data_IF_036328417436
#
_entry.id   IF_036328417436
#
_cell.length_a   1.000
_cell.length_b   1.000
_cell.length_c   1.000
_cell.angle_alpha   90.00
_cell.angle_beta   90.00
_cell.angle_gamma   90.00
#
_symmetry.space_group_name_H-M   'P 1'
#
loop_
_entity.id
_entity.type
_entity.pdbx_description
1 polymer ?
#
# COMPACT_ATOMS: atom_id res chain seq x y z
N UNK A 1 11.15 -0.44 -9.58
CA UNK A 1 9.76 -1.25 -9.48
C UNK A 1 9.45 -0.90 -10.06
N UNK A 2 8.32 -1.71 -11.34
CA UNK A 2 6.91 -1.51 -12.10
C UNK A 2 5.78 -1.26 -11.23
N UNK A 3 5.56 -0.87 -9.70
CA UNK A 3 4.47 -0.93 -9.21
C UNK A 3 2.88 -2.01 -9.77
N UNK A 4 2.73 -1.48 -11.24
CA UNK A 4 1.23 -1.73 -11.83
C UNK A 4 1.04 -2.58 -12.14
N UNK A 5 2.17 -3.58 -12.24
CA UNK A 5 1.74 -4.66 -12.30
C UNK A 5 1.24 -6.19 -11.51
N UNK A 6 1.71 -5.25 -10.28
CA UNK A 6 0.84 -5.92 -9.06
C UNK A 6 -0.05 -5.17 -8.23
N UNK A 7 -0.63 -4.35 -8.46
CA UNK A 7 -1.55 -3.36 -7.73
C UNK A 7 -2.67 -2.90 -9.01
N UNK A 8 -3.83 -3.02 -8.69
CA UNK A 8 -4.91 -2.50 -9.36
C UNK A 8 -6.05 -1.66 -9.03
N UNK A 9 -6.87 -0.80 -9.73
CA UNK A 9 -7.83 0.21 -9.01
C UNK A 9 -8.53 -0.35 -9.73
N UNK A 10 -9.80 -0.88 -9.32
CA UNK A 10 -11.54 -0.90 -9.80
C UNK A 10 -12.36 -0.68 -8.87
N UNK A 11 -13.15 0.37 -9.90
CA UNK A 11 -14.09 0.91 -8.89
C UNK A 11 -15.55 -0.11 -8.52
N UNK A 12 -15.12 -1.32 -8.87
CA UNK A 12 -15.87 -1.84 -7.92
C UNK A 12 -15.33 -3.07 -7.17
N UNK A 13 -13.96 -2.81 -6.79
CA UNK A 13 -13.34 -3.58 -5.74
C UNK A 13 -13.04 -2.02 -5.04
N UNK A 14 -13.54 -2.64 -3.50
CA UNK A 14 -13.32 -1.99 -2.35
C UNK A 14 -13.85 -0.27 -2.83
N UNK A 15 -14.71 0.10 -3.64
CA UNK A 15 -15.14 1.30 -3.73
C UNK A 15 -13.74 2.28 -4.68
N UNK A 16 -12.82 1.21 -5.53
CA UNK A 16 -11.84 2.20 -6.08
C UNK A 16 -10.47 2.27 -5.29
N UNK A 17 -10.05 1.74 -4.24
CA UNK A 17 -9.25 1.74 -3.78
C UNK A 17 -8.54 0.74 -4.26
N UNK A 18 -7.16 1.14 -4.36
CA UNK A 18 -5.99 0.76 -4.67
C UNK A 18 -5.62 -0.69 -3.86
N UNK A 19 -5.70 -2.16 -4.48
CA UNK A 19 -5.27 -3.30 -4.14
C UNK A 19 -4.73 -4.04 -4.95
N UNK A 20 -4.19 -5.25 -4.04
CA UNK A 20 -2.87 -6.23 -4.73
C UNK A 20 -3.40 -7.04 -5.60
N UNK A 21 -3.23 -7.34 -6.50
CA UNK A 21 -3.85 -7.98 -7.18
C UNK A 21 -4.34 -9.60 -7.10
N UNK A 22 -5.42 -9.67 -7.35
CA UNK A 22 -5.93 -11.43 -7.05
C UNK A 22 -6.54 -11.50 -5.60
N UNK A 23 -6.18 -9.93 -4.99
CA UNK A 23 -6.70 -10.74 -3.39
C UNK A 23 -7.66 -9.15 -3.33
N UNK A 24 -7.83 -9.11 -1.85
CA UNK A 24 -9.09 -8.13 -1.38
C UNK A 24 -8.36 -7.51 -0.66
N UNK A 25 -7.20 -7.34 -0.26
CA UNK A 25 -6.20 -6.64 0.40
C UNK A 25 -5.67 -5.50 0.11
N UNK A 26 -6.49 -3.92 0.50
CA UNK A 26 -5.95 -2.76 -0.11
C UNK A 26 -4.60 -2.36 0.52
N UNK A 27 -3.80 -1.17 -0.17
CA UNK A 27 -2.53 -0.78 -0.23
C UNK A 27 -2.88 -0.49 1.13
N UNK A 28 -3.42 0.50 1.39
CA UNK A 28 -4.06 1.09 2.86
C UNK A 28 -3.81 0.01 4.07
N UNK A 29 -4.40 -1.17 3.75
CA UNK A 29 -4.59 -2.14 5.02
C UNK A 29 -3.22 -2.94 4.92
N UNK A 30 -2.30 -3.00 4.19
CA UNK A 30 -0.76 -3.55 4.17
C UNK A 30 0.24 -2.33 5.14
N UNK A 31 -0.22 -0.86 4.44
CA UNK A 31 0.28 0.01 5.63
C UNK A 31 -0.20 0.31 6.90
N UNK A 32 -1.16 -0.06 6.83
CA UNK A 32 -1.82 -0.14 8.48
C UNK A 32 -1.09 -1.32 9.84
N UNK A 33 -1.12 -2.48 8.69
CA UNK A 33 -0.49 -3.57 9.54
C UNK A 33 1.14 -3.32 10.17
N UNK A 34 2.15 -2.37 8.98
CA UNK A 34 3.16 -2.40 8.99
C UNK A 34 3.49 -1.25 10.02
N UNK A 35 2.61 -0.13 9.95
CA UNK A 35 2.36 1.16 11.01
C UNK A 35 1.77 0.50 12.40
N UNK A 36 1.38 -0.31 12.13
CA UNK A 36 1.00 -1.02 13.72
C UNK A 36 2.02 -2.23 14.28
N UNK A 37 3.55 -1.98 13.60
CA UNK A 37 4.74 -2.89 13.77
C UNK A 37 4.51 -4.11 13.73
N UNK A 38 3.71 -4.52 12.69
CA UNK A 38 4.20 -5.35 12.05
C UNK A 38 4.87 -5.94 11.24
N UNK A 39 6.18 -7.02 10.74
CA UNK A 39 7.10 -7.46 10.12
C UNK A 39 6.90 -7.83 8.51
N UNK A 40 7.30 -7.61 7.87
CA UNK A 40 6.61 -8.07 6.17
C UNK A 40 6.46 -9.60 6.39
N UNK A 41 7.60 -10.22 7.42
CA UNK A 41 7.46 -11.88 7.16
C UNK A 41 6.15 -11.99 7.87
N UNK A 42 5.54 -11.59 8.92
CA UNK A 42 3.89 -11.69 10.11
C UNK A 42 3.07 -12.01 8.64
N UNK A 43 3.34 -10.60 7.81
CA UNK A 43 2.13 -10.34 6.59
C UNK A 43 1.96 -11.32 5.88
N UNK A 44 3.55 -11.70 4.79
CA UNK A 44 3.39 -12.58 3.93
C UNK A 44 2.75 -14.40 4.95
N UNK A 45 3.41 -14.37 6.50
CA UNK A 45 2.64 -16.04 6.98
C UNK A 45 1.43 -15.83 6.89
N UNK A 46 0.81 -15.08 7.41
CA UNK A 46 -0.89 -14.54 7.31
C UNK A 46 -1.79 -14.39 6.11
N UNK A 47 -1.28 -13.91 5.15
CA UNK A 47 -1.93 -13.80 3.82
C UNK A 47 -0.50 -14.43 2.58
N UNK A 48 -0.95 -15.84 2.43
CA UNK A 48 -0.12 -16.50 1.85
C UNK A 48 -0.41 -16.24 0.07
N UNK A 49 -1.20 -15.55 -0.47
CA UNK A 49 -1.54 -15.19 -1.67
C UNK A 49 -0.61 -13.61 -1.76
N UNK A 50 0.25 -13.35 -1.19
CA UNK A 50 0.80 -12.36 -0.55
C UNK A 50 2.60 -12.55 -1.62
N UNK A 51 3.38 -11.92 -2.28
CA UNK A 51 4.46 -12.50 -2.80
C UNK A 51 5.29 -10.89 -2.11
N UNK A 52 6.83 -11.57 -2.44
CA UNK A 52 7.34 -10.67 -1.80
C UNK A 52 7.74 -9.55 -2.59
N UNK A 53 7.16 -9.59 -4.04
CA UNK A 53 7.25 -8.95 -5.08
C UNK A 53 6.07 -7.72 -5.01
N UNK A 54 4.99 -8.06 -4.39
CA UNK A 54 3.79 -7.80 -4.26
C UNK A 54 3.40 -6.57 -3.10
N UNK A 55 4.64 -7.09 -2.01
CA UNK A 55 4.89 -6.48 -0.53
C UNK A 55 5.63 -5.37 -1.38
N UNK A 56 6.50 -5.92 -1.73
CA UNK A 56 7.58 -4.26 -2.36
C UNK A 56 7.09 -3.28 -3.48
N UNK A 57 5.63 -3.79 -4.26
CA UNK A 57 4.67 -2.75 -5.32
C UNK A 57 4.28 -2.13 -4.45
N UNK A 58 3.38 -2.45 -3.08
CA UNK A 58 3.06 -1.65 -2.16
C UNK A 58 3.58 -0.18 -2.00
N UNK A 59 5.16 -0.27 -1.52
CA UNK A 59 5.65 0.48 -1.39
C UNK A 59 6.16 1.58 -2.57
N UNK A 60 6.23 0.80 -3.68
CA UNK A 60 6.38 1.42 -4.76
C UNK A 60 5.53 2.83 -5.32
N UNK A 61 3.85 1.94 -5.21
CA UNK A 61 2.72 2.76 -4.94
C UNK A 61 3.02 3.83 -4.07
N UNK A 62 3.05 3.79 -3.15
CA UNK A 62 3.48 4.61 -1.73
C UNK A 62 4.37 5.66 -2.31
N UNK A 63 5.17 5.39 -2.69
CA UNK A 63 6.32 6.47 -3.20
C UNK A 63 6.51 7.33 -4.38
N UNK A 64 5.16 6.72 -5.38
CA UNK A 64 5.16 7.53 -6.42
C UNK A 64 3.72 8.33 -6.13
N UNK A 65 2.93 8.10 -5.08
CA UNK A 65 1.84 9.12 -4.62
C UNK A 65 2.56 10.01 -3.71
N UNK A 66 3.65 9.59 -2.96
CA UNK A 66 4.44 10.88 -2.55
C UNK A 66 4.94 11.77 -3.26
N UNK A 67 5.48 11.22 -4.38
CA UNK A 67 6.12 11.74 -5.23
C UNK A 67 5.20 12.79 -5.75
N UNK A 68 4.50 12.67 -6.51
CA UNK A 68 3.18 12.94 -7.27
C UNK A 68 2.61 14.94 -6.35
N UNK A 69 3.43 14.65 -5.27
CA UNK A 69 2.99 16.19 -4.34
C UNK A 69 1.96 16.27 -3.47
N UNK A 70 1.41 15.08 -2.47
CA UNK A 70 0.09 15.38 -1.89
C UNK A 70 0.45 15.53 -0.21
N UNK A 71 2.11 15.56 0.31
CA UNK A 71 2.40 15.71 1.51
C UNK A 71 3.54 16.40 1.71
N UNK A 72 3.23 17.86 1.08
CA UNK A 72 4.14 18.90 1.99
C UNK A 72 3.08 19.81 2.37
N UNK A 73 2.30 19.82 4.04
CA UNK A 73 2.09 21.10 4.29
C UNK A 73 1.17 20.27 5.89
N UNK A 74 2.45 20.41 6.71
CA UNK A 74 2.19 21.06 8.20
C UNK A 74 2.95 22.42 8.93
N UNK A 75 1.73 23.62 8.01
CA UNK A 75 2.37 24.53 9.13
C UNK A 75 2.46 24.13 10.77
N UNK A 76 4.05 24.23 11.10
CA UNK A 76 3.96 24.18 12.10
C UNK A 76 2.91 24.80 13.28
N UNK A 77 2.31 23.85 14.39
CA UNK A 77 1.43 24.10 15.10
C UNK A 77 1.33 25.71 15.32
N UNK A 78 1.09 26.81 15.40
CA UNK A 78 1.24 27.94 16.09
C UNK A 78 0.69 27.39 17.83
N UNK A 79 1.83 28.18 18.70
CA UNK A 79 1.80 28.15 20.08
C UNK A 79 0.46 28.55 20.81
#
# INVERSE_FOLDING_TARGET
MNWRVHIETNNQILAGKPVIKGTRLSVEHIINLLASGWTEQQILENYPRLSKESLQAVFGYVQEFLKDGLFYNEPLKSA
#
